data_IF_043604884257
#
_entry.id   IF_043604884257
#
_cell.length_a   1.000
_cell.length_b   1.000
_cell.length_c   1.000
_cell.angle_alpha   90.00
_cell.angle_beta   90.00
_cell.angle_gamma   90.00
#
_symmetry.space_group_name_H-M   'P 1'
#
loop_
_entity.id
_entity.type
_entity.pdbx_description
1 polymer ?
#
# COMPACT_ATOMS: atom_id res chain seq x y z
N UNK A 1 -21.14 4.93 1.95
CA UNK A 1 -20.59 4.69 3.09
C UNK A 1 -20.29 6.52 3.54
N UNK A 2 -19.45 7.38 2.87
CA UNK A 2 -19.16 8.56 3.49
C UNK A 2 -20.12 8.69 4.39
N UNK A 3 -21.87 8.85 4.13
CA UNK A 3 -22.64 9.71 5.34
C UNK A 3 -22.72 8.99 6.51
N UNK A 4 -22.72 7.84 6.70
CA UNK A 4 -22.36 6.78 7.95
C UNK A 4 -21.08 7.10 8.50
N UNK A 5 -20.20 7.36 8.14
CA UNK A 5 -18.86 7.19 8.63
C UNK A 5 -18.29 8.75 8.99
N UNK A 6 -17.85 8.63 9.98
CA UNK A 6 -16.91 9.76 10.93
C UNK A 6 -15.21 9.40 11.55
N UNK A 7 -14.91 10.35 12.02
CA UNK A 7 -13.31 10.32 12.00
C UNK A 7 -13.40 10.92 13.61
N UNK A 8 -12.03 10.30 14.59
CA UNK A 8 -11.94 10.12 15.59
C UNK A 8 -12.94 11.56 16.71
N UNK A 9 -12.83 12.34 16.06
CA UNK A 9 -13.52 13.92 16.66
C UNK A 9 -14.93 14.26 16.76
N UNK A 10 -15.47 13.04 15.53
CA UNK A 10 -16.95 13.07 15.18
C UNK A 10 -17.30 14.08 14.07
N UNK A 11 -16.19 14.63 13.01
CA UNK A 11 -16.43 14.98 11.87
C UNK A 11 -16.48 14.24 10.98
N UNK A 12 -17.90 14.02 10.49
CA UNK A 12 -17.98 13.61 8.66
C UNK A 12 -16.68 13.75 7.53
N UNK A 13 -16.63 11.66 7.54
CA UNK A 13 -15.78 11.67 6.54
C UNK A 13 -16.09 11.72 5.28
N UNK A 14 -15.66 12.17 4.29
CA UNK A 14 -16.31 12.35 2.88
C UNK A 14 -15.36 10.93 2.33
N UNK A 15 -16.10 10.78 0.32
CA UNK A 15 -15.89 9.68 0.11
C UNK A 15 -14.11 9.32 -0.49
N UNK A 16 -13.56 10.80 -0.55
CA UNK A 16 -12.37 11.18 -0.80
C UNK A 16 -11.23 10.19 0.38
N UNK A 17 -11.65 10.68 2.00
CA UNK A 17 -11.12 10.15 2.78
C UNK A 17 -11.22 8.63 3.35
N UNK A 18 -12.71 8.25 2.64
CA UNK A 18 -12.01 6.43 2.70
C UNK A 18 -11.54 5.82 1.80
N UNK A 19 -11.09 6.39 0.45
CA UNK A 19 -10.34 5.83 -0.63
C UNK A 19 -9.60 4.64 -0.23
N UNK A 20 -8.63 5.41 1.22
CA UNK A 20 -7.77 3.86 1.21
C UNK A 20 -8.60 2.61 1.76
N UNK A 21 -9.47 3.27 2.98
CA UNK A 21 -10.22 2.11 3.14
C UNK A 21 -10.98 1.09 1.94
N UNK A 22 -11.77 1.77 0.99
CA UNK A 22 -12.43 1.23 0.13
C UNK A 22 -11.22 -0.01 -0.72
N UNK A 23 -9.99 0.41 -0.75
CA UNK A 23 -8.70 -0.39 -1.50
C UNK A 23 -8.22 -1.19 -0.53
N UNK A 24 -8.26 -1.19 0.61
CA UNK A 24 -7.87 -2.22 1.65
C UNK A 24 -9.09 -3.22 2.08
N UNK A 25 -10.44 -3.03 1.28
CA UNK A 25 -11.33 -3.85 1.54
C UNK A 25 -11.73 -4.41 0.10
N UNK A 26 -10.74 -4.47 -0.85
CA UNK A 26 -10.41 -5.22 -1.92
C UNK A 26 -10.42 -6.45 -1.64
N UNK A 27 -9.59 -6.65 -0.70
CA UNK A 27 -8.74 -8.14 0.06
C UNK A 27 -10.52 -8.75 0.89
N UNK A 28 -10.84 -10.05 0.75
CA UNK A 28 -12.10 -10.59 1.31
C UNK A 28 -11.90 -10.57 3.18
N UNK A 29 -10.36 -10.30 3.34
CA UNK A 29 -9.88 -10.48 5.15
C UNK A 29 -10.51 -9.23 5.60
N UNK A 30 -9.59 -8.46 5.15
CA UNK A 30 -10.46 -6.59 5.60
C UNK A 30 -11.85 -6.41 5.72
N UNK A 31 -12.49 -6.97 4.11
CA UNK A 31 -13.76 -6.52 4.09
C UNK A 31 -14.58 -7.50 5.28
N UNK A 32 -14.37 -8.73 5.54
CA UNK A 32 -15.06 -9.48 6.45
C UNK A 32 -14.89 -9.11 7.94
N UNK A 33 -13.62 -8.68 8.18
CA UNK A 33 -13.37 -7.88 9.49
C UNK A 33 -13.89 -7.05 10.01
N UNK A 34 -14.15 -5.81 8.46
CA UNK A 34 -14.71 -4.88 9.24
C UNK A 34 -16.28 -4.70 9.62
N UNK A 35 -16.72 -5.83 8.42
CA UNK A 35 -18.21 -6.06 8.34
C UNK A 35 -18.53 -6.75 9.96
N UNK A 36 -17.62 -7.47 10.47
CA UNK A 36 -17.97 -8.21 11.76
C UNK A 36 -17.95 -6.95 12.89
N UNK A 37 -16.63 -6.36 12.97
CA UNK A 37 -16.72 -5.30 13.26
C UNK A 37 -17.98 -4.45 13.83
N UNK A 38 -18.61 -3.86 12.45
CA UNK A 38 -19.78 -3.36 12.84
C UNK A 38 -20.92 -3.90 12.81
N UNK A 39 -21.27 -5.27 12.66
CA UNK A 39 -22.32 -6.17 13.00
C UNK A 39 -21.94 -6.28 14.34
N UNK A 40 -21.10 -6.95 15.29
CA UNK A 40 -20.69 -7.17 16.83
C UNK A 40 -20.58 -5.20 17.72
N UNK A 41 -21.23 -4.02 16.75
CA UNK A 41 -21.26 -2.90 17.52
C UNK A 41 -19.80 -2.34 18.29
N UNK A 42 -18.50 -2.87 17.93
CA UNK A 42 -17.55 -2.92 18.70
C UNK A 42 -17.59 -1.29 19.07
N UNK A 43 -17.39 -0.92 19.85
CA UNK A 43 -16.99 0.39 20.71
C UNK A 43 -15.52 0.41 21.06
N UNK A 44 -14.95 -0.40 20.54
CA UNK A 44 -13.12 0.12 21.13
C UNK A 44 -12.17 -0.42 19.49
N UNK A 45 -11.06 0.24 19.97
CA UNK A 45 -10.08 0.10 18.56
C UNK A 45 -10.41 1.22 17.46
N UNK A 46 -10.30 0.78 16.04
CA UNK A 46 -9.72 1.40 15.64
C UNK A 46 -11.09 1.79 14.42
N UNK A 47 -12.32 0.58 14.87
CA UNK A 47 -13.50 0.68 13.98
C UNK A 47 -14.35 0.62 15.13
N UNK A 48 -14.99 1.46 15.38
CA UNK A 48 -16.37 1.64 16.72
C UNK A 48 -18.01 1.89 15.84
N UNK A 49 -18.84 1.55 16.53
CA UNK A 49 -20.01 1.72 16.26
C UNK A 49 -20.70 2.72 17.33
N UNK A 50 -20.58 4.12 16.94
CA UNK A 50 -21.37 4.91 18.09
C UNK A 50 -22.80 5.45 17.57
N UNK A 51 -23.54 5.86 18.72
CA UNK A 51 -24.90 6.15 18.87
C UNK A 51 -24.77 7.71 18.12
N UNK A 52 -25.20 7.74 17.08
CA UNK A 52 -25.19 9.30 16.70
C UNK A 52 -26.79 10.28 16.03
N UNK A 53 -27.71 10.39 17.01
CA UNK A 53 -28.99 10.84 16.69
C UNK A 53 -29.86 10.05 16.71
N UNK A 54 -31.16 10.08 16.72
CA UNK A 54 -32.18 9.07 16.62
C UNK A 54 -33.41 9.30 15.46
N UNK A 55 -34.02 8.67 15.15
CA UNK A 55 -35.32 8.65 14.04
C UNK A 55 -36.30 8.75 14.80
N UNK A 56 -37.35 9.64 14.50
CA UNK A 56 -38.97 9.66 14.93
C UNK A 56 -38.69 9.63 16.93
N UNK A 57 -37.95 9.87 17.42
CA UNK A 57 -37.27 10.20 18.91
C UNK A 57 -37.06 8.71 19.67
N UNK A 58 -37.31 7.16 18.86
CA UNK A 58 -37.31 6.17 19.51
C UNK A 58 -36.42 5.35 18.45
N UNK A 59 -35.94 5.42 17.91
CA UNK A 59 -34.77 4.67 17.09
C UNK A 59 -33.69 4.92 17.10
N UNK A 60 -32.55 4.89 17.71
CA UNK A 60 -31.23 4.79 17.34
C UNK A 60 -30.68 5.07 16.10
N UNK A 61 -29.84 6.25 15.81
CA UNK A 61 -29.18 6.01 14.18
C UNK A 61 -27.72 6.50 14.68
N UNK A 62 -26.70 5.24 13.83
CA UNK A 62 -25.75 4.73 14.10
C UNK A 62 -24.85 4.89 13.01
N UNK A 63 -23.23 5.94 13.59
CA UNK A 63 -22.37 5.99 12.20
C UNK A 63 -21.30 5.27 13.05
N UNK A 64 -20.34 4.48 12.15
CA UNK A 64 -19.09 3.98 12.26
C UNK A 64 -17.93 5.30 12.04
N UNK A 65 -17.52 5.46 13.78
CA UNK A 65 -16.34 5.98 13.26
C UNK A 65 -14.95 4.92 13.42
N UNK A 66 -14.41 5.72 12.87
CA UNK A 66 -12.96 5.73 12.20
C UNK A 66 -11.80 6.67 13.28
N UNK A 67 -11.24 5.47 13.83
CA UNK A 67 -9.63 6.00 14.43
C UNK A 67 -8.74 6.15 13.55
N UNK A 68 -7.52 6.67 14.35
CA UNK A 68 -6.18 6.89 13.05
C UNK A 68 -4.74 5.95 14.26
N UNK A 69 -4.49 5.71 13.26
CA UNK A 69 -2.73 5.21 13.82
C UNK A 69 -1.59 5.93 12.68
N UNK A 70 -0.39 6.00 13.38
CA UNK A 70 0.34 6.73 12.87
C UNK A 70 1.27 5.51 12.02
N UNK A 71 2.07 5.96 10.95
CA UNK A 71 2.80 5.23 10.16
C UNK A 71 4.01 5.50 10.48
N UNK A 72 5.20 4.65 10.54
CA UNK A 72 6.68 4.94 10.98
C UNK A 72 7.31 4.74 9.58
N UNK A 73 8.48 5.33 8.95
CA UNK A 73 9.16 5.12 7.46
C UNK A 73 10.63 5.30 8.11
N UNK A 74 11.66 4.22 8.42
CA UNK A 74 12.73 4.64 8.62
C UNK A 74 13.41 4.58 7.55
N UNK A 75 14.68 5.45 7.02
CA UNK A 75 15.32 5.58 5.92
C UNK A 75 16.49 6.01 6.03
N UNK A 76 17.92 5.87 5.32
CA UNK A 76 18.80 6.48 5.32
C UNK A 76 18.85 7.29 4.42
N UNK A 77 18.18 8.06 3.81
CA UNK A 77 17.91 8.94 2.73
C UNK A 77 17.99 10.36 3.30
N UNK A 78 18.94 11.02 2.75
CA UNK A 78 19.30 12.76 3.26
C UNK A 78 18.30 13.28 2.19
N UNK A 79 17.78 14.21 2.48
CA UNK A 79 16.66 15.34 2.30
C UNK A 79 15.21 14.48 1.59
N UNK A 80 14.84 13.75 2.19
CA UNK A 80 13.43 13.30 1.92
C UNK A 80 12.43 13.44 1.89
N UNK A 81 11.56 13.62 0.88
CA UNK A 81 10.47 14.12 0.62
C UNK A 81 9.69 12.83 0.37
N UNK A 82 8.32 12.97 0.75
CA UNK A 82 6.96 11.87 0.96
C UNK A 82 5.87 12.54 0.57
N UNK A 83 5.26 11.43 -0.50
CA UNK A 83 4.30 11.48 -0.97
C UNK A 83 3.02 10.26 -0.60
N UNK A 84 2.00 10.57 -0.26
CA UNK A 84 1.11 9.43 0.16
C UNK A 84 -0.08 9.64 -0.79
N UNK A 85 -0.30 8.47 -1.65
CA UNK A 85 -1.63 8.58 -2.90
C UNK A 85 -1.11 9.91 -3.04
N UNK A 86 0.34 10.44 -4.03
CA UNK A 86 0.40 11.43 -4.92
C UNK A 86 0.20 12.88 -4.17
N UNK A 87 -0.04 13.00 -2.85
CA UNK A 87 -0.31 13.92 -2.22
C UNK A 87 0.90 14.44 -1.42
N UNK A 88 1.61 15.45 -1.70
CA UNK A 88 2.81 15.65 -0.87
C UNK A 88 2.76 15.99 0.69
N UNK A 89 3.14 15.40 1.63
CA UNK A 89 2.97 15.29 3.31
C UNK A 89 4.55 15.40 3.83
N UNK A 90 4.38 16.45 5.10
CA UNK A 90 5.60 16.20 5.80
C UNK A 90 5.50 15.42 7.19
N UNK A 91 6.32 14.43 6.87
CA UNK A 91 6.28 13.80 8.08
C UNK A 91 7.12 14.47 9.09
N UNK A 92 7.04 13.96 10.69
CA UNK A 92 7.77 14.19 11.48
C UNK A 92 8.84 13.79 11.69
N UNK A 93 10.04 14.04 11.62
CA UNK A 93 11.55 13.42 11.30
C UNK A 93 11.94 13.17 12.88
N UNK A 94 12.71 12.79 13.18
CA UNK A 94 13.34 11.65 14.27
C UNK A 94 15.05 11.58 13.92
N UNK A 95 15.59 11.61 13.40
CA UNK A 95 17.10 11.17 13.35
C UNK A 95 16.63 9.68 12.00
N UNK A 96 15.95 10.22 11.40
CA UNK A 96 15.77 9.05 10.05
C UNK A 96 14.63 8.27 10.43
N UNK A 97 13.93 7.99 11.18
CA UNK A 97 12.65 7.56 11.73
C UNK A 97 11.71 8.42 11.89
N UNK A 98 10.79 8.55 10.59
CA UNK A 98 9.93 9.37 10.43
C UNK A 98 8.57 9.16 10.28
N UNK A 99 7.58 9.98 10.64
CA UNK A 99 6.20 9.54 11.30
C UNK A 99 5.24 10.28 10.54
N UNK A 100 4.45 9.45 9.89
CA UNK A 100 3.23 9.49 9.30
C UNK A 100 1.75 10.06 10.14
N UNK A 101 1.58 10.97 10.65
CA UNK A 101 0.52 10.90 12.39
C UNK A 101 -0.98 10.52 11.47
N UNK A 102 -2.10 10.23 12.20
CA UNK A 102 -3.58 10.29 12.07
C UNK A 102 -3.64 9.92 10.60
N UNK A 103 -3.14 8.43 10.32
CA UNK A 103 -3.59 8.24 8.93
C UNK A 103 -4.70 6.82 9.48
N UNK A 104 -5.96 7.30 9.01
CA UNK A 104 -7.40 6.10 9.19
C UNK A 104 -6.48 4.92 8.06
N UNK A 105 -7.77 3.56 8.77
CA UNK A 105 -7.09 2.58 7.91
C UNK A 105 -7.83 2.19 6.43
N UNK A 106 -6.65 1.64 6.12
CA UNK A 106 -6.55 1.90 4.53
C UNK A 106 -5.46 1.03 4.19
N UNK A 107 -4.85 1.34 2.51
CA UNK A 107 -4.10 0.80 2.17
C UNK A 107 -3.79 1.87 0.92
N UNK A 108 -2.66 2.57 1.47
CA UNK A 108 -2.16 3.68 0.95
C UNK A 108 -0.61 3.18 -0.60
N UNK A 109 -0.54 4.65 -0.67
CA UNK A 109 0.84 4.19 -2.02
C UNK A 109 1.66 5.28 -1.64
N UNK A 110 2.69 4.55 -0.89
CA UNK A 110 3.98 5.47 -0.14
C UNK A 110 4.82 5.89 -2.08
N UNK A 111 5.25 7.42 -1.63
CA UNK A 111 6.58 7.17 -2.35
C UNK A 111 7.68 8.23 -1.64
N UNK A 112 8.31 7.87 -1.25
CA UNK A 112 9.84 8.57 -0.73
C UNK A 112 10.90 8.58 -2.36
N UNK A 113 11.60 9.97 -2.00
CA UNK A 113 12.17 10.36 -2.83
C UNK A 113 13.59 11.00 -2.07
N UNK A 114 14.59 10.97 -2.20
CA UNK A 114 15.94 11.05 -1.50
C UNK A 114 17.17 11.48 -1.71
N UNK A 115 18.29 11.77 -1.14
CA UNK A 115 19.91 11.46 -2.19
C UNK A 115 20.20 9.94 -0.71
N UNK A 116 21.22 9.86 -1.56
CA UNK A 116 21.88 8.97 -0.55
C UNK A 116 23.42 9.10 -1.47
N UNK A 117 24.69 9.22 -1.29
CA UNK A 117 26.18 9.32 -1.42
C UNK A 117 26.28 10.14 -3.12
N UNK A 118 25.44 10.81 -3.03
CA UNK A 118 24.90 12.25 -3.74
C UNK A 118 23.81 11.21 -5.02
N UNK A 119 23.66 10.63 -4.99
CA UNK A 119 22.93 10.34 -6.47
C UNK A 119 21.45 9.71 -5.51
N UNK A 120 20.02 10.28 -6.46
CA UNK A 120 18.51 10.36 -6.13
C UNK A 120 18.44 8.58 -6.04
N UNK A 121 17.27 8.55 -4.85
CA UNK A 121 16.90 7.02 -4.53
C UNK A 121 15.19 7.11 -4.43
N UNK A 122 15.11 6.65 -4.95
CA UNK A 122 12.94 6.49 -5.27
C UNK A 122 12.84 5.22 -4.86
N UNK A 123 11.83 4.95 -3.70
CA UNK A 123 10.66 4.08 -3.30
C UNK A 123 9.33 4.32 -3.43
N UNK A 124 8.80 3.04 -4.35
CA UNK A 124 7.43 3.27 -4.07
C UNK A 124 6.58 2.16 -2.73
N UNK A 125 6.21 1.62 -2.44
CA UNK A 125 5.83 1.11 -1.54
C UNK A 125 4.49 0.97 -0.87
N UNK A 126 3.37 -0.29 -0.82
CA UNK A 126 2.35 -0.05 -0.24
C UNK A 126 2.01 0.17 0.84
N UNK A 127 1.55 0.68 2.06
CA UNK A 127 1.30 0.74 3.27
C UNK A 127 0.00 0.52 3.85
N UNK A 128 -0.21 -0.34 4.66
CA UNK A 128 -1.11 -1.10 4.79
C UNK A 128 -1.42 -0.07 6.50
N UNK A 129 -2.27 0.82 6.86
CA UNK A 129 -2.78 0.75 8.31
C UNK A 129 -4.08 0.01 8.99
N UNK A 130 -3.66 -1.16 9.49
CA UNK A 130 -4.72 -2.30 9.10
C UNK A 130 -6.20 -1.70 10.47
N UNK A 131 -7.30 -2.34 10.02
CA UNK A 131 -8.06 -1.92 11.37
C UNK A 131 -8.22 -2.59 12.69
N UNK A 132 -7.20 -3.43 13.02
CA UNK A 132 -6.93 -3.63 14.31
C UNK A 132 -5.22 -3.84 14.59
N UNK A 133 -4.60 -3.56 15.56
CA UNK A 133 -3.18 -3.67 15.78
C UNK A 133 -2.48 -2.32 15.22
N UNK A 134 -1.39 -2.04 15.14
CA UNK A 134 -0.91 -1.02 14.56
C UNK A 134 -0.08 -1.15 13.05
N UNK A 135 -0.04 0.13 11.93
CA UNK A 135 0.77 -0.44 10.92
C UNK A 135 2.09 -0.82 11.16
N UNK A 136 2.49 -1.82 10.43
CA UNK A 136 4.15 -2.33 10.57
C UNK A 136 5.27 -0.86 10.41
N UNK A 137 5.91 -1.22 10.61
CA UNK A 137 7.11 -0.01 10.49
C UNK A 137 7.82 -0.65 9.33
N UNK A 138 8.20 0.63 8.41
CA UNK A 138 8.79 0.35 6.76
C UNK A 138 10.39 0.37 6.93
N UNK A 139 11.18 -0.07 6.72
CA UNK A 139 12.43 0.71 6.61
C UNK A 139 12.64 0.04 5.43
N UNK A 140 13.04 1.84 4.62
CA UNK A 140 13.98 1.64 3.33
C UNK A 140 15.11 2.33 3.22
N UNK A 141 15.92 1.66 2.77
CA UNK A 141 17.58 1.54 2.91
C UNK A 141 17.70 1.64 1.37
N UNK A 142 18.33 2.96 1.47
CA UNK A 142 19.28 3.24 -0.21
C UNK A 142 19.83 2.10 -0.66
N UNK A 143 20.62 1.03 -0.24
CA UNK A 143 20.83 -0.14 -0.42
C UNK A 143 20.35 -0.67 -1.74
N UNK A 144 18.63 -0.63 -0.63
CA UNK A 144 17.56 -2.19 -1.41
C UNK A 144 17.09 -0.84 -2.63
N UNK A 145 17.19 0.59 -2.63
CA UNK A 145 16.60 1.10 -4.28
C UNK A 145 16.54 0.22 -5.09
N UNK A 146 15.81 -0.39 -6.02
CA UNK A 146 15.92 -0.81 -7.12
C UNK A 146 16.23 0.57 -7.93
N UNK A 147 17.65 0.47 -8.62
CA UNK A 147 17.82 1.53 -10.15
C UNK A 147 16.80 1.28 -10.92
N UNK A 148 15.69 2.77 -11.05
CA UNK A 148 15.04 2.25 -11.77
C UNK A 148 15.02 2.20 -13.18
N UNK A 149 14.97 0.44 -13.30
CA UNK A 149 14.76 0.41 -14.57
C UNK A 149 13.49 0.51 -15.30
N UNK A 150 13.15 1.44 -16.77
CA UNK A 150 11.60 1.33 -17.36
C UNK A 150 11.01 0.30 -17.35
N UNK A 151 9.75 -0.36 -17.16
CA UNK A 151 9.21 -1.49 -17.24
C UNK A 151 9.17 -1.45 -18.97
N UNK A 152 9.52 -2.51 -19.56
CA UNK A 152 9.77 -2.88 -20.83
C UNK A 152 8.76 -3.79 -20.66
N UNK A 153 7.23 -4.00 -21.16
CA UNK A 153 6.26 -5.35 -21.33
C UNK A 153 7.35 -6.00 -21.95
N UNK A 154 7.29 -6.87 -21.99
CA UNK A 154 7.54 -8.31 -22.81
C UNK A 154 6.91 -9.54 -21.82
N UNK A 155 6.09 -10.61 -22.46
CA UNK A 155 5.17 -11.63 -21.86
C UNK A 155 6.19 -12.51 -22.33
N UNK A 156 6.33 -13.80 -21.25
CA UNK A 156 6.05 -14.75 -21.02
C UNK A 156 7.07 -15.40 -20.29
N UNK A 157 6.35 -16.28 -19.59
CA UNK A 157 7.00 -17.73 -18.54
C UNK A 157 8.14 -18.23 -18.96
N UNK A 158 8.72 -18.51 -18.22
CA UNK A 158 10.07 -19.66 -18.11
C UNK A 158 11.17 -19.59 -17.02
N UNK A 159 10.98 -20.92 -15.94
CA UNK A 159 11.18 -21.41 -15.03
C UNK A 159 13.41 -21.27 -14.76
N UNK A 160 13.92 -21.12 -13.73
CA UNK A 160 15.47 -20.92 -13.90
C UNK A 160 16.07 -22.29 -13.94
N UNK A 161 16.80 -21.92 -14.64
CA UNK A 161 18.21 -23.02 -13.85
C UNK A 161 19.02 -22.62 -14.62
N UNK A 162 20.40 -22.47 -13.91
CA UNK A 162 21.87 -22.42 -14.41
C UNK A 162 22.33 -23.10 -14.91
N UNK A 163 23.47 -22.72 -15.55
CA UNK A 163 24.81 -23.61 -15.87
C UNK A 163 25.22 -23.33 -17.24
N UNK A 164 26.89 -22.88 -16.95
CA UNK A 164 27.52 -21.76 -18.06
C UNK A 164 28.28 -23.27 -18.69
N UNK A 165 28.49 -23.39 -19.92
CA UNK A 165 29.26 -24.10 -20.62
C UNK A 165 29.54 -23.10 -21.68
N UNK A 166 31.01 -23.17 -21.91
CA UNK A 166 31.54 -23.03 -23.27
C UNK A 166 31.64 -24.06 -24.11
N UNK A 167 31.06 -23.90 -25.21
CA UNK A 167 31.68 -24.47 -26.88
C UNK A 167 31.76 -24.30 -28.04
N UNK A 168 32.74 -23.93 -28.39
CA UNK A 168 32.80 -23.14 -29.80
C UNK A 168 32.17 -24.78 -30.50
N UNK A 169 31.27 -23.98 -31.64
CA UNK A 169 31.21 -24.67 -33.01
C UNK A 169 30.77 -24.33 -34.03
N UNK A 170 32.23 -23.24 -34.97
CA UNK A 170 31.77 -22.81 -35.95
C UNK A 170 30.53 -24.26 -36.88
N UNK A 171 30.04 -23.73 -38.17
CA UNK A 171 29.68 -24.57 -39.39
C UNK A 171 28.08 -24.45 -39.47
N UNK A 172 28.28 -23.90 -41.10
CA UNK A 172 27.28 -23.92 -42.22
C UNK A 172 26.75 -25.39 -42.58
N UNK A 173 25.82 -25.18 -42.72
CA UNK A 173 25.26 -25.90 -44.00
C UNK A 173 23.94 -25.94 -44.04
N UNK A 174 23.34 -25.10 -45.66
CA UNK A 174 22.30 -25.21 -45.62
C UNK A 174 21.71 -26.90 -46.71
N UNK A 175 20.57 -27.01 -46.02
CA UNK A 175 20.24 -28.38 -46.90
C UNK A 175 18.84 -28.36 -47.23
N UNK A 176 17.98 -27.81 -48.28
CA UNK A 176 16.44 -27.13 -48.80
C UNK A 176 15.74 -28.94 -49.10
N UNK A 177 15.13 -29.69 -48.32
CA UNK A 177 14.82 -31.23 -48.32
C UNK A 177 13.16 -30.95 -48.53
N UNK A 178 12.45 -30.52 -49.32
CA UNK A 178 11.49 -30.90 -49.42
C UNK A 178 10.87 -32.65 -49.54
N UNK A 179 9.80 -32.94 -49.10
CA UNK A 179 8.43 -34.00 -49.58
C UNK A 179 8.05 -34.69 -48.92
N UNK A 180 6.56 -34.21 -49.20
CA UNK A 180 5.38 -35.18 -48.20
C UNK A 180 5.30 -36.54 -48.69
N UNK A 181 4.17 -37.21 -47.57
CA UNK A 181 3.98 -37.81 -48.04
C UNK A 181 2.68 -38.71 -46.99
N UNK A 182 1.54 -38.53 -47.23
CA UNK A 182 -0.12 -39.31 -46.97
C UNK A 182 0.16 -39.71 -45.41
#
# INVERSE_FOLDING_TARGET
>A
MAEVAIANDGTPLTESDLKPLARLTKNRLYRSTLRTMIMDKQTNGMVQVVKQGSYLLLFPKYKVKLGTANVTVKTNLDAAAFTMDGNQIQPENRSGSYTIASQLPGLYALKLSGTHEGSTKDFNREVIVPLKGQPEALTLDAATAAKTVTPTHDATSGSSTSESHDDDDDDDYDDNGVTKTN
#
